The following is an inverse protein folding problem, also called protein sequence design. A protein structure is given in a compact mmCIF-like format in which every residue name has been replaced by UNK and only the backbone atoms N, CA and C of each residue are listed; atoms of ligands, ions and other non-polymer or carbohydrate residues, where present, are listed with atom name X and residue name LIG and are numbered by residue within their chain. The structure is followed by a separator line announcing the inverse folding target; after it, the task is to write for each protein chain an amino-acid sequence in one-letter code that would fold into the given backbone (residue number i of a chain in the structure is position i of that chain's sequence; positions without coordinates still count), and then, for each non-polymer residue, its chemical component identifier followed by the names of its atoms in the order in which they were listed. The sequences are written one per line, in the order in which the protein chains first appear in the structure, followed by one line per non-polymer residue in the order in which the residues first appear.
data_IF_523261227128
#
_entry.id   IF_523261227128
#
_cell.length_a   1.000
_cell.length_b   1.000
_cell.length_c   1.000
_cell.angle_alpha   90.00
_cell.angle_beta   90.00
_cell.angle_gamma   90.00
#
_symmetry.space_group_name_H-M   'P 1'
#
loop_
_entity.id
_entity.type
_entity.pdbx_description
1 polymer ?
#
# COMPACT_ATOMS: atom_id res chain seq x y z
N UNK A 1 28.29 8.84 -25.77
CA UNK A 1 27.47 7.45 -25.69
C UNK A 1 26.03 6.81 -24.92
N UNK A 2 25.30 6.73 -25.24
CA UNK A 2 24.14 6.44 -24.54
C UNK A 2 24.65 4.80 -24.24
N UNK A 3 24.79 4.54 -22.90
CA UNK A 3 24.60 3.14 -22.32
C UNK A 3 23.57 2.46 -21.50
N UNK A 4 22.70 2.95 -21.79
CA UNK A 4 21.11 2.41 -21.72
C UNK A 4 21.00 2.11 -20.69
N UNK A 5 21.61 2.60 -19.42
CA UNK A 5 21.42 2.00 -17.79
C UNK A 5 20.16 1.88 -17.43
N UNK A 6 19.36 0.66 -17.25
CA UNK A 6 18.24 0.43 -16.43
C UNK A 6 17.83 0.88 -15.40
N UNK A 7 19.02 0.85 -14.69
CA UNK A 7 19.23 0.22 -12.64
C UNK A 7 20.52 1.21 -12.38
N UNK A 8 20.26 0.75 -10.90
CA UNK A 8 21.50 1.97 -9.93
C UNK A 8 22.48 0.93 -9.35
N UNK A 9 23.71 0.95 -9.58
CA UNK A 9 24.96 0.25 -9.13
C UNK A 9 24.96 0.48 -7.63
N UNK A 10 24.73 1.26 -6.98
CA UNK A 10 24.68 1.71 -5.77
C UNK A 10 26.36 1.64 -5.39
N UNK A 11 26.75 1.86 -5.86
CA UNK A 11 28.53 2.04 -6.21
C UNK A 11 28.90 -0.06 -5.58
N UNK A 12 28.15 -0.95 -6.39
CA UNK A 12 28.73 -2.25 -5.68
C UNK A 12 28.78 -3.14 -7.28
N UNK A 13 29.50 -4.25 -7.08
CA UNK A 13 29.49 -4.97 -7.98
C UNK A 13 28.00 -6.08 -8.41
N UNK A 14 27.79 -6.64 -9.63
CA UNK A 14 26.74 -7.37 -9.21
C UNK A 14 26.20 -8.50 -8.10
N UNK A 15 27.05 -9.21 -8.09
CA UNK A 15 27.26 -9.67 -7.12
C UNK A 15 26.62 -9.76 -5.49
N UNK A 16 27.48 -8.23 -5.12
CA UNK A 16 27.39 -7.94 -3.98
C UNK A 16 26.25 -7.18 -3.69
N UNK A 17 25.84 -6.42 -4.81
CA UNK A 17 24.50 -5.85 -5.18
C UNK A 17 23.39 -6.42 -5.04
N UNK A 18 22.88 -7.92 -5.64
CA UNK A 18 21.93 -8.99 -5.53
C UNK A 18 22.06 -9.42 -3.97
N UNK A 19 22.99 -9.93 -3.75
CA UNK A 19 23.02 -10.30 -2.10
C UNK A 19 22.30 -8.97 -0.97
N UNK A 20 22.96 -8.16 -1.38
CA UNK A 20 22.25 -7.12 -0.44
C UNK A 20 20.82 -6.81 -0.44
N UNK A 21 20.52 -6.69 -2.09
CA UNK A 21 18.84 -6.55 -2.24
C UNK A 21 18.09 -8.19 -1.71
N UNK A 22 18.53 -9.43 -1.82
CA UNK A 22 18.57 -10.38 -1.09
C UNK A 22 18.00 -10.19 0.00
N UNK A 23 19.44 -10.05 0.91
CA UNK A 23 18.68 -9.75 2.70
C UNK A 23 17.73 -8.57 2.85
N UNK A 24 17.98 -7.25 2.01
CA UNK A 24 16.97 -6.21 2.47
C UNK A 24 15.55 -6.62 2.12
N UNK A 25 15.22 -7.84 1.09
CA UNK A 25 13.74 -8.50 0.72
C UNK A 25 13.37 -9.31 2.19
N UNK A 26 14.69 -9.84 2.69
CA UNK A 26 14.15 -11.18 3.31
C UNK A 26 13.81 -10.09 4.46
N UNK A 27 14.50 -9.16 4.92
CA UNK A 27 14.47 -8.35 6.19
C UNK A 27 12.96 -7.45 5.92
N UNK A 28 12.41 -6.62 5.04
CA UNK A 28 11.41 -6.46 5.05
C UNK A 28 10.10 -7.10 5.00
N UNK A 29 10.38 -8.37 4.11
CA UNK A 29 8.97 -9.41 4.66
C UNK A 29 8.84 -9.84 6.17
N UNK A 30 10.00 -10.12 6.93
CA UNK A 30 10.32 -10.31 8.15
C UNK A 30 9.50 -9.21 9.47
N UNK A 31 9.93 -7.80 8.89
CA UNK A 31 9.71 -6.99 9.76
C UNK A 31 8.62 -6.39 8.93
N UNK A 32 7.89 -5.83 7.83
CA UNK A 32 7.16 -5.71 7.38
C UNK A 32 7.41 -4.24 6.73
N UNK A 33 8.60 -3.53 8.07
CA UNK A 33 8.96 -2.29 7.36
C UNK A 33 10.19 -1.97 7.89
N UNK A 34 11.47 -1.38 7.37
CA UNK A 34 12.80 -1.07 7.22
C UNK A 34 13.25 0.51 7.00
N UNK A 35 14.27 0.75 7.80
CA UNK A 35 15.16 1.96 7.83
C UNK A 35 16.23 1.90 6.71
N UNK A 36 15.82 2.43 5.35
CA UNK A 36 17.28 2.46 4.11
C UNK A 36 17.35 4.10 4.24
N UNK A 37 18.85 4.06 2.98
CA UNK A 37 18.14 5.26 2.27
C UNK A 37 17.74 5.06 1.22
N UNK A 38 16.94 6.08 0.31
CA UNK A 38 16.30 6.44 -0.82
C UNK A 38 16.57 5.73 -2.27
N UNK A 39 18.19 6.00 -2.20
CA UNK A 39 18.65 4.92 -3.34
C UNK A 39 18.53 3.34 -3.16
N UNK A 40 18.62 2.99 -2.11
CA UNK A 40 18.62 1.51 -1.96
C UNK A 40 16.85 1.14 -2.18
N UNK A 41 16.46 2.06 -1.24
CA UNK A 41 14.68 1.72 -1.00
C UNK A 41 13.90 1.45 -2.59
N UNK A 42 14.15 2.66 -3.64
CA UNK A 42 14.00 2.58 -4.82
C UNK A 42 14.57 1.33 -5.76
N UNK A 43 16.09 0.78 -5.21
CA UNK A 43 16.16 -0.31 -5.93
C UNK A 43 15.59 -1.89 -5.61
N UNK A 44 15.50 -1.48 -3.85
CA UNK A 44 14.72 -2.66 -3.37
C UNK A 44 13.02 -2.85 -3.88
N UNK A 45 12.18 -1.82 -4.06
CA UNK A 45 11.00 -1.73 -4.87
C UNK A 45 11.04 -2.85 -5.80
N UNK A 46 11.70 -2.67 -6.50
CA UNK A 46 12.01 -3.31 -8.07
C UNK A 46 12.88 -4.30 -8.19
N UNK A 47 12.76 -5.04 -7.03
CA UNK A 47 13.34 -6.14 -6.95
C UNK A 47 12.52 -7.35 -6.40
N UNK A 48 11.92 -6.27 -4.92
CA UNK A 48 10.65 -7.17 -4.15
C UNK A 48 9.57 -7.31 -4.90
N UNK A 49 8.66 -6.39 -5.38
CA UNK A 49 7.42 -5.91 -6.04
C UNK A 49 7.45 -7.14 -7.10
N UNK A 50 7.79 -8.00 -7.71
CA UNK A 50 7.82 -9.10 -8.78
C UNK A 50 7.54 -10.60 -7.94
N UNK A 51 8.42 -10.43 -6.66
CA UNK A 51 8.47 -11.42 -6.01
C UNK A 51 7.07 -11.80 -5.41
N UNK A 52 6.63 -10.23 -4.58
CA UNK A 52 5.21 -10.22 -3.92
C UNK A 52 4.08 -11.12 -5.10
N UNK A 53 4.50 -10.18 -6.37
CA UNK A 53 3.04 -10.78 -7.47
C UNK A 53 3.02 -12.13 -8.05
N UNK A 54 4.76 -12.81 -7.74
CA UNK A 54 4.04 -14.22 -8.01
C UNK A 54 3.77 -14.85 -6.73
N UNK A 55 4.03 -14.37 -5.50
CA UNK A 55 3.46 -15.05 -3.63
C UNK A 55 1.85 -14.78 -4.23
N UNK A 56 1.19 -14.35 -5.49
CA UNK A 56 -0.53 -15.00 -5.04
C UNK A 56 -0.38 -16.20 -6.20
N UNK A 57 -0.07 -16.62 -6.60
CA UNK A 57 -0.12 -17.69 -7.11
C UNK A 57 0.68 -18.72 -6.49
N UNK A 58 0.12 -19.02 -5.42
CA UNK A 58 0.31 -20.65 -4.71
C UNK A 58 1.08 -21.89 -4.95
N UNK A 59 1.77 -22.18 -6.21
CA UNK A 59 2.48 -22.93 -6.63
C UNK A 59 3.72 -24.11 -6.26
N UNK A 60 3.88 -24.76 -6.26
CA UNK A 60 5.33 -24.67 -5.88
C UNK A 60 6.28 -24.56 -6.74
N UNK A 61 6.03 -24.29 -8.36
CA UNK A 61 7.07 -23.55 -9.27
C UNK A 61 7.25 -22.40 -8.51
N UNK A 62 6.00 -21.60 -8.24
CA UNK A 62 6.25 -20.12 -7.59
C UNK A 62 7.13 -20.08 -6.54
N UNK A 63 6.61 -20.71 -5.74
CA UNK A 63 7.93 -21.40 -3.80
C UNK A 63 9.47 -21.41 -4.36
N UNK A 64 9.37 -22.23 -5.40
CA UNK A 64 10.77 -22.34 -5.81
C UNK A 64 11.73 -21.26 -6.84
N UNK A 65 10.65 -20.69 -7.14
CA UNK A 65 11.52 -19.27 -8.44
C UNK A 65 11.82 -18.25 -7.12
N UNK A 66 10.64 -17.98 -6.20
CA UNK A 66 10.85 -16.99 -4.91
C UNK A 66 12.06 -17.52 -4.09
N UNK A 67 12.12 -18.57 -4.01
CA UNK A 67 13.33 -19.10 -2.92
C UNK A 67 14.74 -18.82 -3.45
N UNK A 68 14.76 -19.22 -4.87
CA UNK A 68 15.78 -18.75 -5.69
C UNK A 68 16.37 -17.50 -5.84
N UNK A 69 15.75 -16.55 -5.31
CA UNK A 69 15.78 -15.25 -5.20
C UNK A 69 16.20 -14.76 -3.71
N UNK A 70 15.30 -15.23 -2.83
CA UNK A 70 15.45 -14.90 -1.43
C UNK A 70 16.50 -15.84 -0.75
N UNK A 71 16.87 -16.90 -0.86
CA UNK A 71 17.67 -18.08 -0.17
C UNK A 71 17.52 -18.25 1.15
N UNK A 72 16.36 -17.63 1.96
CA UNK A 72 15.68 -17.74 3.16
C UNK A 72 14.38 -18.68 3.17
N UNK A 73 14.27 -19.70 3.90
CA UNK A 73 13.18 -20.80 4.11
C UNK A 73 12.06 -19.81 4.92
N UNK A 74 12.27 -19.33 6.07
CA UNK A 74 10.82 -18.66 6.50
C UNK A 74 10.83 -16.77 5.97
N UNK A 75 11.55 -16.84 4.95
CA UNK A 75 10.99 -15.89 4.39
C UNK A 75 10.05 -15.65 3.48
N UNK A 76 10.39 -17.19 2.79
CA UNK A 76 9.32 -17.22 1.69
C UNK A 76 8.59 -18.20 2.38
N UNK A 77 8.42 -18.88 3.50
CA UNK A 77 6.83 -19.51 4.05
C UNK A 77 6.40 -17.95 4.68
N UNK A 78 6.83 -17.52 5.24
CA UNK A 78 5.86 -16.20 5.70
C UNK A 78 5.83 -15.07 4.47
N UNK A 79 5.83 -15.11 3.28
CA UNK A 79 4.97 -14.46 2.14
C UNK A 79 4.33 -15.38 1.56
N UNK A 80 4.35 -16.19 1.27
CA UNK A 80 2.92 -16.74 0.74
C UNK A 80 1.81 -17.68 1.87
N UNK A 81 2.33 -17.48 3.10
CA UNK A 81 1.04 -17.92 4.29
C UNK A 81 0.67 -16.54 4.62
N UNK A 82 1.27 -15.50 4.97
CA UNK A 82 1.19 -14.31 5.76
C UNK A 82 0.26 -13.19 4.54
N UNK A 83 1.52 -12.62 3.58
CA UNK A 83 1.67 -11.54 2.78
C UNK A 83 0.69 -11.76 1.82
N UNK A 84 0.38 -12.98 0.81
CA UNK A 84 -0.46 -13.35 0.06
C UNK A 84 -1.90 -12.96 0.47
N UNK A 85 -1.98 -13.31 1.76
CA UNK A 85 -4.05 -13.32 1.77
C UNK A 85 -3.61 -11.63 1.77
N UNK A 86 -3.02 -11.11 2.33
CA UNK A 86 -3.40 -9.51 2.81
C UNK A 86 -3.31 -9.01 1.23
N UNK A 87 -2.33 -9.08 0.28
CA UNK A 87 -2.24 -8.78 -0.79
C UNK A 87 -3.18 -9.12 -1.56
N UNK A 88 -3.78 -9.97 -2.17
CA UNK A 88 -4.92 -10.61 -3.24
C UNK A 88 -5.47 -9.62 -3.69
N UNK A 89 -6.16 -8.93 -3.33
CA UNK A 89 -6.95 -7.73 -4.00
C UNK A 89 -6.31 -6.76 -4.61
N UNK A 90 -5.20 -6.58 -4.63
CA UNK A 90 -3.77 -5.31 -5.29
C UNK A 90 -4.08 -5.49 -6.31
N UNK A 91 -3.72 -5.21 -6.86
CA UNK A 91 -3.07 -5.31 -8.92
C UNK A 91 -1.83 -4.98 -8.72
N UNK A 92 -0.94 -3.95 -7.50
CA UNK A 92 0.59 -3.83 -7.52
C UNK A 92 0.41 -2.88 -6.68
N UNK A 93 1.81 -2.37 -6.78
CA UNK A 93 2.44 -1.41 -5.91
C UNK A 93 2.36 -1.68 -4.56
N UNK A 94 2.61 -2.99 -4.28
CA UNK A 94 2.95 -3.36 -2.39
C UNK A 94 3.55 -2.40 -1.31
N UNK A 95 4.42 -2.01 -1.89
CA UNK A 95 5.93 -1.21 -1.37
C UNK A 95 5.26 -0.10 -1.50
N UNK A 96 5.32 1.77 -0.31
CA UNK A 96 5.78 2.61 0.26
C UNK A 96 6.92 3.04 0.54
N UNK A 97 7.37 4.23 0.01
CA UNK A 97 9.07 4.51 0.27
C UNK A 97 8.11 6.15 1.62
N UNK A 98 8.22 6.38 2.20
CA UNK A 98 7.89 7.76 3.72
C UNK A 98 9.76 8.07 3.65
N UNK A 99 9.96 9.54 3.10
CA UNK A 99 11.05 9.81 3.15
C UNK A 99 11.01 10.50 4.93
N UNK A 100 11.93 10.46 5.74
CA UNK A 100 12.41 10.94 7.12
C UNK A 100 13.35 12.43 6.77
N UNK A 101 14.00 12.74 5.71
CA UNK A 101 15.18 13.81 5.90
C UNK A 101 16.54 12.93 5.98
N UNK A 102 17.59 13.99 6.44
CA UNK A 102 18.71 13.56 5.64
C UNK A 102 19.74 13.32 6.80
N UNK A 103 20.65 12.22 7.11
CA UNK A 103 21.52 11.49 7.83
C UNK A 103 22.22 12.55 7.99
N UNK A 104 22.61 12.62 9.47
CA UNK A 104 23.75 13.74 10.17
C UNK A 104 25.28 13.21 9.37
N UNK A 105 26.33 13.83 9.22
CA UNK A 105 27.74 13.43 8.38
C UNK A 105 27.61 13.37 6.79
N UNK A 106 27.16 12.36 6.26
CA UNK A 106 26.75 12.12 4.74
C UNK A 106 25.43 12.74 3.63
N UNK A 107 24.49 13.28 4.52
CA UNK A 107 23.63 14.01 3.86
C UNK A 107 22.64 13.34 3.08
N UNK A 108 22.62 11.88 3.37
CA UNK A 108 22.14 11.12 2.19
C UNK A 108 20.85 11.04 2.81
N UNK A 109 19.89 11.10 1.74
CA UNK A 109 18.48 10.93 2.02
C UNK A 109 18.43 9.66 2.82
N UNK A 110 17.11 9.83 3.51
CA UNK A 110 16.77 8.65 4.42
C UNK A 110 15.24 8.33 3.93
N UNK A 111 15.02 7.54 4.50
CA UNK A 111 13.58 6.19 4.20
C UNK A 111 13.20 5.60 5.36
N UNK A 112 11.82 5.00 4.82
CA UNK A 112 10.99 4.08 5.46
C UNK A 112 10.72 3.02 3.99
N UNK A 113 10.60 2.19 4.13
CA UNK A 113 10.40 1.41 2.83
C UNK A 113 9.54 0.28 3.67
N UNK A 114 8.41 0.35 2.99
CA UNK A 114 7.18 -0.69 4.03
C UNK A 114 6.08 -1.16 3.22
N UNK A 115 5.33 -2.57 3.66
CA UNK A 115 4.58 -2.89 3.19
C UNK A 115 3.19 -2.09 2.88
N UNK A 116 2.11 -2.22 2.42
CA UNK A 116 1.32 -0.85 2.48
C UNK A 116 0.03 -1.45 2.95
N UNK A 117 -0.25 -2.91 3.20
CA UNK A 117 -1.21 -3.41 3.55
C UNK A 117 -0.97 -3.70 5.07
N UNK A 118 0.41 -3.60 5.74
CA UNK A 118 0.34 -3.59 7.16
C UNK A 118 0.49 -2.49 8.11
N UNK A 119 -0.03 -1.12 7.21
CA UNK A 119 0.33 -0.46 7.93
C UNK A 119 -1.45 0.82 8.26
N UNK A 120 -1.88 -0.28 9.17
CA UNK A 120 -3.30 0.23 9.98
C UNK A 120 -3.42 1.61 10.26
N UNK A 121 -2.66 2.50 10.54
CA UNK A 121 -2.79 4.02 10.48
C UNK A 121 -3.18 4.52 9.28
N UNK A 122 -2.73 4.56 7.98
CA UNK A 122 -2.92 5.36 6.83
C UNK A 122 -3.83 4.15 6.21
N UNK A 123 -4.46 3.20 6.67
CA UNK A 123 -5.81 2.96 5.90
C UNK A 123 -6.88 3.84 6.59
N UNK A 124 -6.85 3.68 8.09
CA UNK A 124 -8.39 4.61 8.72
C UNK A 124 -8.37 5.98 7.77
N UNK A 125 -6.79 6.41 7.17
CA UNK A 125 -7.69 8.07 6.88
C UNK A 125 -8.12 7.96 5.42
N UNK A 126 -8.40 7.18 4.97
CA UNK A 126 -8.97 6.58 3.37
C UNK A 126 -10.20 5.99 3.61
N UNK A 127 -10.93 5.88 4.77
CA UNK A 127 -12.05 5.97 4.93
C UNK A 127 -13.07 6.80 5.49
N UNK A 128 -12.30 8.27 5.64
CA UNK A 128 -12.34 9.36 6.92
C UNK A 128 -12.72 10.12 5.31
N UNK A 129 -12.08 10.21 4.02
CA UNK A 129 -12.29 11.30 3.53
C UNK A 129 -13.63 11.21 2.43
N UNK A 130 -14.73 11.46 3.28
CA UNK A 130 -15.94 12.14 2.27
C UNK A 130 -15.82 13.01 0.92
N UNK A 131 -15.83 12.82 0.01
CA UNK A 131 -15.79 13.88 -0.84
C UNK A 131 -16.30 15.09 -0.21
N UNK A 132 -15.28 16.24 -1.00
CA UNK A 132 -15.51 17.73 -0.90
C UNK A 132 -16.80 17.83 -1.55
N UNK A 133 -18.32 18.43 -0.80
CA UNK A 133 -19.07 18.45 -1.99
C UNK A 133 -18.90 19.89 -2.48
N UNK A 134 -18.94 19.61 -4.13
CA UNK A 134 -18.86 20.40 -5.15
C UNK A 134 -19.49 21.41 -4.26
N UNK A 135 -19.24 22.88 -5.14
CA UNK A 135 -20.10 24.26 -5.10
C UNK A 135 -21.52 23.90 -5.49
N UNK A 136 -21.44 23.12 -6.73
CA UNK A 136 -22.78 23.10 -7.57
C UNK A 136 -24.08 22.35 -6.90
N UNK A 137 -23.68 21.61 -5.57
CA UNK A 137 -24.72 20.64 -4.65
C UNK A 137 -25.50 22.06 -3.85
N UNK A 138 -25.17 22.91 -3.83
CA UNK A 138 -25.58 24.09 -2.77
C UNK A 138 -26.53 24.97 -3.60
N UNK A 139 -26.39 24.84 -5.09
CA UNK A 139 -27.41 25.70 -5.38
C UNK A 139 -29.23 25.17 -5.95
N UNK A 140 -28.97 23.71 -5.66
CA UNK A 140 -30.26 22.83 -5.90
C UNK A 140 -31.17 22.70 -4.87
N UNK A 141 -30.91 22.99 -3.29
CA UNK A 141 -31.05 22.60 -1.89
C UNK A 141 -32.20 24.34 -1.81
N UNK A 142 -32.11 25.35 -2.49
CA UNK A 142 -32.87 26.89 -1.75
C UNK A 142 -33.85 27.16 -3.08
N UNK A 143 -34.77 26.01 -3.83
CA UNK A 143 -35.37 26.23 -4.68
C UNK A 143 -36.58 25.81 -4.61
N UNK A 144 -36.88 24.69 -3.78
CA UNK A 144 -38.03 24.08 -3.45
C UNK A 144 -38.09 24.25 -1.80
N UNK A 145 -39.31 25.05 -1.61
CA UNK A 145 -40.73 25.13 -0.57
C UNK A 145 -40.93 26.60 -0.84
N UNK A 146 -41.72 27.05 -0.71
CA UNK A 146 -43.00 26.99 -0.24
C UNK A 146 -44.54 26.47 -0.40
N UNK A 147 -45.29 26.81 0.14
CA UNK A 147 -46.92 26.44 0.06
C UNK A 147 -47.61 25.26 -0.30
N UNK A 148 -48.60 24.88 0.49
CA UNK A 148 -49.84 25.71 0.85
C UNK A 148 -50.37 24.77 2.07
N UNK A 149 -50.49 25.10 3.13
CA UNK A 149 -51.44 25.67 3.72
C UNK A 149 -52.73 24.90 4.38
N UNK A 150 -53.50 24.30 5.05
CA UNK A 150 -54.71 24.42 5.75
C UNK A 150 -55.73 23.50 5.90
N UNK A 151 -56.42 23.15 6.76
CA UNK A 151 -58.00 22.70 7.25
C UNK A 151 -57.76 21.24 7.20
N UNK A 152 -58.78 20.24 7.86
CA UNK A 152 -59.51 20.67 8.51
C UNK A 152 -59.26 19.46 9.74
N UNK A 153 -59.67 19.02 10.69
CA UNK A 153 -60.36 18.49 12.14
C UNK A 153 -61.83 18.60 11.80
N UNK A 154 -62.58 17.38 12.23
CA UNK A 154 -62.86 16.67 13.35
C UNK A 154 -63.15 15.42 13.48
N UNK A 155 -63.38 15.04 14.47
CA UNK A 155 -64.58 13.84 15.42
C UNK A 155 -64.34 12.86 15.18
N UNK A 156 -63.97 12.04 16.08
CA UNK A 156 -65.30 11.14 16.98
C UNK A 156 -65.40 9.99 15.51
N UNK A 157 -65.58 8.99 16.71
CA UNK A 157 -66.18 7.90 17.81
C UNK A 157 -66.48 6.43 17.83
N UNK A 158 -65.99 6.27 19.26
CA UNK A 158 -66.65 4.93 19.60
C UNK A 158 -66.38 3.61 18.97
N UNK A 159 -66.05 2.46 19.80
CA UNK A 159 -66.31 1.20 20.73
C UNK A 159 -66.43 0.00 20.05
N UNK A 160 -65.97 -0.42 20.95
CA UNK A 160 -66.77 -1.92 21.79
C UNK A 160 -66.36 -2.96 20.40
N UNK A 161 -65.46 -3.91 21.17
CA UNK A 161 -65.88 -4.85 21.13
C UNK A 161 -64.38 -5.95 21.69
#
# INVERSE_FOLDING_TARGET
MRHNKKFNHLGRTNTHRNAMLANMACSLIKHKRIFTTVAKAKALRVYVEPLITKCKEDTTHSRRVVFSYLQDKFAVTELFKEISQKIADRPGGYTRIIKTGNRLGDNASMCFIELVDYDENMMKDTAAKKAPKTRRSRKKAAVEAPAAEAAEAPAQENAAE
#
